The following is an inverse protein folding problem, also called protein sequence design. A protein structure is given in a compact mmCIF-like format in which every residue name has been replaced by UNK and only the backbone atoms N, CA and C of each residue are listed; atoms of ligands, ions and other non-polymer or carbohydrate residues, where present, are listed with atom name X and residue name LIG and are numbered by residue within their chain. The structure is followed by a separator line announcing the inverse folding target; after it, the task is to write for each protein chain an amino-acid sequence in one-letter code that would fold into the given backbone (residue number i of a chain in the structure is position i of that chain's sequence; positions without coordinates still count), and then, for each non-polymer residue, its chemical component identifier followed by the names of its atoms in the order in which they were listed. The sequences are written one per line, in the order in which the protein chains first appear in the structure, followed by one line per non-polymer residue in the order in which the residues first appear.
data_IF_772370758726
#
_entry.id   IF_772370758726
#
_cell.length_a   1.000
_cell.length_b   1.000
_cell.length_c   1.000
_cell.angle_alpha   90.00
_cell.angle_beta   90.00
_cell.angle_gamma   90.00
#
_symmetry.space_group_name_H-M   'P 1'
#
loop_
_entity.id
_entity.type
_entity.pdbx_description
1 polymer ?
#
# COMPACT_ATOMS: atom_id res chain seq x y z
N UNK A 1 10.44 -42.07 32.98
CA UNK A 1 9.58 -41.75 33.49
C UNK A 1 8.64 -41.19 32.47
N UNK A 2 9.25 -39.59 32.32
CA UNK A 2 8.05 -39.05 30.95
C UNK A 2 7.63 -39.61 29.84
N UNK A 3 8.37 -40.62 29.33
CA UNK A 3 8.41 -41.21 28.29
C UNK A 3 7.42 -42.53 28.58
N UNK A 4 6.83 -42.88 29.50
CA UNK A 4 5.83 -43.61 29.76
C UNK A 4 5.05 -43.47 29.90
N UNK A 5 4.88 -42.18 30.89
CA UNK A 5 3.54 -41.53 30.65
C UNK A 5 2.81 -40.26 30.02
N UNK A 6 3.31 -40.13 28.96
CA UNK A 6 3.53 -39.99 27.52
C UNK A 6 2.60 -40.89 26.68
N UNK A 7 3.12 -41.78 26.77
CA UNK A 7 2.66 -43.34 25.66
C UNK A 7 1.53 -43.56 26.87
N UNK A 8 1.24 -43.51 28.13
CA UNK A 8 -0.44 -44.18 29.26
C UNK A 8 -1.00 -43.18 28.90
N UNK A 9 -0.74 -41.72 28.22
CA UNK A 9 -1.65 -41.03 28.01
C UNK A 9 -2.38 -40.47 26.60
N UNK A 10 -2.11 -41.82 25.85
CA UNK A 10 -2.39 -41.23 24.77
C UNK A 10 -2.05 -40.23 23.56
N UNK A 11 -0.89 -39.29 24.17
CA UNK A 11 -0.43 -38.04 23.43
C UNK A 11 0.84 -38.80 22.71
N UNK A 12 -0.21 -39.04 20.87
CA UNK A 12 1.01 -38.93 20.26
C UNK A 12 2.12 -37.60 20.12
N UNK A 13 3.00 -38.13 20.81
CA UNK A 13 4.60 -37.14 20.65
C UNK A 13 5.99 -38.48 19.91
N UNK A 14 6.08 -37.32 19.53
CA UNK A 14 8.20 -37.44 19.24
C UNK A 14 9.23 -36.75 20.74
N UNK A 15 9.49 -37.92 20.86
CA UNK A 15 10.52 -37.43 22.03
C UNK A 15 11.44 -37.64 21.70
N UNK A 16 12.51 -36.24 22.29
CA UNK A 16 14.03 -36.90 22.57
C UNK A 16 15.05 -36.06 24.01
N UNK A 17 15.03 -37.19 24.37
CA UNK A 17 16.20 -37.16 25.84
C UNK A 17 17.53 -36.32 25.40
N UNK A 18 18.17 -35.60 25.93
CA UNK A 18 18.94 -35.03 25.91
C UNK A 18 19.82 -34.76 27.49
N UNK A 19 20.66 -34.63 27.86
CA UNK A 19 21.47 -34.86 28.96
C UNK A 19 22.58 -33.47 29.41
N UNK A 20 22.49 -32.43 28.59
CA UNK A 20 22.84 -31.64 28.59
C UNK A 20 22.51 -29.96 27.25
N UNK A 21 23.25 -28.78 27.87
CA UNK A 21 22.50 -27.74 27.11
C UNK A 21 23.39 -27.68 25.45
N UNK A 22 24.19 -28.15 25.71
CA UNK A 22 24.96 -28.19 24.41
C UNK A 22 23.88 -29.39 23.32
N UNK A 23 23.70 -30.69 23.83
CA UNK A 23 22.80 -31.38 23.40
C UNK A 23 22.00 -31.03 22.84
N UNK A 24 20.87 -30.13 23.97
CA UNK A 24 19.63 -29.40 23.71
C UNK A 24 19.94 -28.76 22.47
N UNK A 25 20.72 -27.98 22.14
CA UNK A 25 20.87 -27.16 21.11
C UNK A 25 21.16 -27.45 20.16
N UNK A 26 21.35 -28.44 19.53
CA UNK A 26 21.32 -29.72 18.58
C UNK A 26 20.27 -29.79 17.89
N UNK A 27 19.80 -30.57 18.96
CA UNK A 27 18.63 -31.27 18.92
C UNK A 27 17.34 -30.40 18.53
N UNK A 28 16.79 -29.03 19.41
CA UNK A 28 16.26 -28.38 19.06
C UNK A 28 16.08 -28.24 17.80
N UNK A 29 14.63 -28.05 16.94
CA UNK A 29 14.05 -27.79 15.65
C UNK A 29 12.72 -26.73 16.22
N UNK A 30 12.50 -25.76 14.68
CA UNK A 30 11.24 -25.64 14.83
C UNK A 30 9.87 -26.20 14.82
N UNK A 31 10.46 -27.70 14.61
CA UNK A 31 9.19 -28.80 14.88
C UNK A 31 8.38 -28.45 16.26
N UNK A 32 9.83 -28.73 17.75
CA UNK A 32 10.17 -28.39 18.82
C UNK A 32 8.80 -28.13 19.35
N UNK A 33 7.70 -28.43 19.93
CA UNK A 33 6.81 -27.78 20.45
C UNK A 33 6.86 -27.26 22.11
N UNK A 34 7.39 -28.22 22.77
CA UNK A 34 7.46 -28.00 24.22
C UNK A 34 9.25 -28.74 24.60
N UNK A 35 9.92 -27.89 25.77
CA UNK A 35 10.72 -28.67 26.33
C UNK A 35 10.76 -28.79 27.54
N UNK A 36 10.60 -29.83 28.64
CA UNK A 36 10.61 -30.53 29.61
C UNK A 36 11.98 -30.54 30.37
N UNK A 37 12.25 -29.53 30.96
CA UNK A 37 13.11 -28.87 31.87
C UNK A 37 13.84 -29.48 33.40
N UNK A 38 13.94 -30.66 33.65
CA UNK A 38 13.99 -31.52 34.91
C UNK A 38 15.31 -30.40 35.50
N UNK A 39 14.53 -29.92 36.73
CA UNK A 39 16.06 -28.88 37.69
C UNK A 39 16.87 -29.63 38.65
N UNK A 40 16.66 -30.45 38.91
CA UNK A 40 17.60 -31.45 39.48
C UNK A 40 18.38 -32.52 38.47
N UNK A 41 18.36 -32.42 37.41
CA UNK A 41 19.18 -32.85 36.36
C UNK A 41 20.95 -32.46 36.42
N UNK A 42 21.76 -33.82 36.40
CA UNK A 42 23.47 -33.57 36.17
C UNK A 42 23.03 -32.06 34.69
N UNK A 43 24.01 -31.13 35.20
CA UNK A 43 24.35 -29.69 34.19
C UNK A 43 23.78 -28.92 34.04
N UNK A 44 22.08 -29.19 35.07
CA UNK A 44 21.22 -28.13 35.08
C UNK A 44 21.72 -27.35 36.31
N UNK A 45 21.79 -26.26 36.68
CA UNK A 45 21.97 -25.76 38.07
C UNK A 45 20.74 -24.64 38.18
N UNK A 46 19.65 -25.50 38.74
CA UNK A 46 18.19 -25.23 39.75
C UNK A 46 17.74 -23.75 37.77
N UNK A 47 17.32 -22.72 38.73
CA UNK A 47 17.05 -21.21 37.73
C UNK A 47 18.10 -20.66 36.71
N UNK A 48 19.50 -21.35 37.24
CA UNK A 48 20.28 -20.46 35.99
C UNK A 48 20.55 -21.49 35.06
N UNK A 49 19.85 -22.95 35.25
CA UNK A 49 20.13 -23.28 34.19
C UNK A 49 18.72 -23.32 33.23
N UNK A 50 17.70 -23.06 33.71
CA UNK A 50 16.66 -22.51 33.14
C UNK A 50 16.73 -21.49 32.46
N UNK A 51 17.57 -20.42 32.85
CA UNK A 51 17.54 -19.13 31.98
C UNK A 51 17.67 -19.53 31.30
N UNK A 52 19.04 -20.45 31.02
CA UNK A 52 20.02 -20.66 30.13
C UNK A 52 19.14 -21.38 28.70
N UNK A 53 18.17 -22.28 29.14
CA UNK A 53 17.18 -23.10 28.39
C UNK A 53 16.06 -22.03 27.49
N UNK A 54 15.58 -21.19 28.73
CA UNK A 54 14.87 -19.99 28.18
C UNK A 54 15.52 -18.93 26.84
N UNK A 55 16.81 -18.94 26.98
CA UNK A 55 17.48 -18.12 26.01
C UNK A 55 17.82 -18.67 25.09
N UNK A 56 17.60 -19.73 24.61
CA UNK A 56 17.87 -20.86 23.22
C UNK A 56 16.40 -20.26 22.55
N UNK A 57 17.23 -20.32 21.04
CA UNK A 57 16.29 -19.64 19.84
C UNK A 57 15.42 -21.15 19.53
N UNK A 58 14.47 -20.83 20.34
CA UNK A 58 13.34 -21.64 20.12
C UNK A 58 11.81 -21.28 20.37
N UNK A 59 11.23 -21.35 19.61
CA UNK A 59 9.45 -20.91 19.86
C UNK A 59 8.55 -22.57 20.69
N UNK A 60 9.17 -23.10 21.34
CA UNK A 60 8.77 -23.97 22.12
C UNK A 60 8.39 -23.57 23.58
N UNK A 61 7.64 -23.83 24.25
CA UNK A 61 7.28 -24.11 25.51
C UNK A 61 7.78 -25.03 26.63
N UNK A 62 8.01 -24.26 27.53
CA UNK A 62 9.19 -24.86 28.38
C UNK A 62 8.06 -25.12 29.95
N UNK A 63 8.36 -26.12 30.02
CA UNK A 63 7.31 -26.87 31.51
C UNK A 63 8.97 -27.78 32.43
N UNK A 64 8.63 -27.24 33.36
CA UNK A 64 9.56 -27.76 34.73
C UNK A 64 9.37 -28.91 35.27
N UNK A 65 10.13 -29.69 35.42
CA UNK A 65 9.51 -30.90 36.49
C UNK A 65 10.64 -30.19 37.74
N UNK A 66 10.11 -30.10 39.33
CA UNK A 66 10.92 -30.26 40.25
C UNK A 66 10.46 -31.20 41.21
N UNK A 67 11.22 -31.19 42.25
CA UNK A 67 11.58 -32.06 43.66
C UNK A 67 10.02 -31.94 44.08
N UNK A 68 10.11 -33.01 45.13
CA UNK A 68 8.93 -32.62 46.29
C UNK A 68 9.08 -31.92 47.71
N UNK A 69 10.44 -31.06 47.48
CA UNK A 69 10.67 -29.82 48.20
C UNK A 69 10.90 -28.02 47.35
N UNK A 70 10.97 -28.57 46.61
CA UNK A 70 11.04 -27.34 45.79
C UNK A 70 9.88 -26.39 45.18
N UNK A 71 8.61 -26.87 45.54
CA UNK A 71 7.39 -26.58 45.05
C UNK A 71 7.39 -24.10 45.12
N UNK A 72 8.27 -23.77 46.00
CA UNK A 72 9.14 -22.86 45.82
C UNK A 72 9.78 -22.13 44.78
N UNK A 73 10.43 -23.45 44.24
CA UNK A 73 11.37 -23.45 42.73
C UNK A 73 10.40 -23.35 41.61
N UNK A 74 9.08 -24.02 41.39
CA UNK A 74 8.46 -24.35 40.60
C UNK A 74 7.88 -22.31 40.02
N UNK A 75 7.05 -21.97 41.36
CA UNK A 75 6.95 -20.54 41.21
C UNK A 75 7.54 -19.73 40.38
N UNK A 76 9.46 -19.79 41.02
CA UNK A 76 10.24 -18.99 40.73
C UNK A 76 10.58 -19.06 38.90
N UNK A 77 10.27 -20.84 38.81
CA UNK A 77 10.42 -20.76 37.28
C UNK A 77 9.42 -20.14 36.59
N UNK A 78 8.02 -20.23 36.56
CA UNK A 78 7.22 -19.56 35.94
C UNK A 78 7.34 -17.77 35.96
N UNK A 79 8.12 -17.66 36.91
CA UNK A 79 8.26 -16.00 37.11
C UNK A 79 9.63 -15.66 36.39
N UNK A 80 10.11 -16.86 35.97
CA UNK A 80 11.56 -16.57 35.03
C UNK A 80 11.29 -16.41 33.78
N UNK A 81 9.97 -17.20 33.07
CA UNK A 81 9.58 -17.37 31.81
C UNK A 81 9.01 -18.67 31.68
N UNK A 82 9.02 -19.68 32.45
CA UNK A 82 8.79 -21.12 31.96
C UNK A 82 7.22 -20.65 32.04
N UNK A 83 6.14 -21.49 30.98
CA UNK A 83 4.89 -21.59 30.67
C UNK A 83 4.17 -22.57 31.87
N UNK A 84 4.57 -23.80 32.58
CA UNK A 84 4.48 -24.68 33.96
C UNK A 84 5.33 -24.83 34.82
N UNK A 85 5.26 -25.48 35.82
CA UNK A 85 6.08 -26.84 36.64
C UNK A 85 5.18 -27.75 37.51
N UNK A 86 5.84 -28.65 37.02
CA UNK A 86 4.76 -30.04 37.80
C UNK A 86 6.04 -30.66 38.59
N UNK A 87 5.45 -31.30 39.61
CA UNK A 87 6.27 -31.94 40.63
C UNK A 87 6.01 -33.31 40.56
N UNK A 88 7.62 -34.04 40.31
CA UNK A 88 7.82 -35.50 39.53
C UNK A 88 7.40 -36.32 40.47
N UNK A 89 6.95 -36.25 41.98
CA UNK A 89 5.69 -37.49 42.96
C UNK A 89 4.41 -36.87 42.53
N UNK A 90 3.78 -36.00 42.16
CA UNK A 90 2.57 -35.49 42.21
C UNK A 90 1.81 -36.00 40.75
N UNK A 91 3.05 -35.79 39.63
CA UNK A 91 2.60 -35.91 38.29
C UNK A 91 2.09 -37.54 37.79
N UNK A 92 0.94 -37.17 37.35
CA UNK A 92 0.27 -38.79 36.89
C UNK A 92 0.57 -38.78 35.20
N UNK A 93 0.07 -39.33 34.06
CA UNK A 93 0.37 -39.23 32.68
C UNK A 93 -0.88 -38.06 32.17
N UNK A 94 -2.36 -38.23 32.45
CA UNK A 94 -2.84 -36.98 32.46
C UNK A 94 -2.52 -35.82 32.87
N UNK A 95 -2.31 -35.21 33.71
CA UNK A 95 -1.58 -34.67 34.56
C UNK A 95 -0.45 -33.78 33.19
N UNK A 96 0.18 -34.73 33.05
CA UNK A 96 1.83 -34.35 32.28
C UNK A 96 1.07 -33.45 30.73
N UNK A 97 0.52 -34.57 30.21
CA UNK A 97 -0.32 -34.40 29.17
C UNK A 97 -0.68 -33.33 28.76
N UNK A 98 -1.69 -33.10 29.74
CA UNK A 98 -2.82 -31.47 29.97
C UNK A 98 -1.98 -30.51 29.92
N UNK A 99 -0.65 -30.45 31.11
CA UNK A 99 -0.01 -29.25 31.23
C UNK A 99 1.44 -28.98 29.93
N UNK A 100 1.29 -29.89 29.25
CA UNK A 100 2.23 -29.86 28.20
C UNK A 100 1.05 -29.57 26.56
N UNK A 101 0.09 -29.55 26.61
CA UNK A 101 -1.21 -29.07 26.00
C UNK A 101 -1.42 -27.67 26.03
N UNK A 102 -1.38 -27.21 27.56
CA UNK A 102 -1.69 -25.80 27.47
C UNK A 102 -0.42 -25.25 27.53
N UNK A 103 0.48 -25.80 28.24
CA UNK A 103 1.80 -25.03 27.85
C UNK A 103 1.84 -24.27 26.00
N UNK A 104 1.76 -25.30 25.12
CA UNK A 104 2.28 -25.10 23.82
C UNK A 104 0.87 -24.14 23.38
N UNK A 105 -0.30 -24.37 23.73
CA UNK A 105 -1.26 -23.39 23.39
C UNK A 105 -0.96 -22.22 23.58
N UNK A 106 -0.56 -22.08 25.12
CA UNK A 106 -0.93 -20.88 25.85
C UNK A 106 0.66 -19.78 25.13
N UNK A 107 1.86 -20.79 24.54
CA UNK A 107 3.07 -20.18 23.66
C UNK A 107 2.73 -19.67 22.46
N UNK A 108 1.56 -20.68 21.60
CA UNK A 108 1.19 -20.25 20.22
C UNK A 108 0.36 -19.18 20.60
N UNK A 109 -0.85 -19.02 21.71
CA UNK A 109 -1.48 -17.24 21.02
C UNK A 109 -0.53 -15.96 21.79
N UNK A 110 0.54 -16.43 22.75
CA UNK A 110 1.00 -15.05 23.13
C UNK A 110 2.19 -15.08 22.00
N UNK A 111 2.81 -15.91 21.36
CA UNK A 111 3.47 -15.49 19.63
C UNK A 111 2.67 -14.74 19.08
N UNK A 112 1.33 -15.23 18.74
CA UNK A 112 0.32 -14.75 17.60
C UNK A 112 0.02 -13.53 18.17
N UNK A 113 -0.13 -13.23 19.35
CA UNK A 113 -0.37 -11.63 19.82
C UNK A 113 0.51 -10.59 19.71
N UNK A 114 1.58 -11.33 19.83
CA UNK A 114 2.82 -10.30 19.62
C UNK A 114 3.07 -9.94 18.19
N UNK A 115 3.16 -11.21 17.15
CA UNK A 115 3.37 -10.75 16.00
C UNK A 115 2.13 -10.10 15.76
N UNK A 116 1.18 -10.08 15.94
CA UNK A 116 -0.34 -9.16 15.55
C UNK A 116 -0.24 -7.49 16.05
N UNK A 117 0.52 -7.20 17.73
CA UNK A 117 0.86 -6.21 17.97
C UNK A 117 2.15 -5.43 17.06
N UNK A 118 3.22 -6.45 16.81
CA UNK A 118 4.11 -5.68 16.15
C UNK A 118 3.89 -5.39 14.45
N UNK A 119 3.11 -6.36 14.31
CA UNK A 119 2.33 -6.15 12.89
C UNK A 119 1.66 -4.72 12.14
N UNK A 120 0.87 -4.29 14.00
CA UNK A 120 -0.02 -3.49 14.02
C UNK A 120 0.96 -2.19 13.91
N UNK A 121 1.86 -1.93 14.63
CA UNK A 121 2.86 -0.98 14.60
C UNK A 121 3.56 -0.63 13.73
N UNK A 122 3.91 -1.57 12.96
CA UNK A 122 4.56 -1.27 11.56
C UNK A 122 3.56 -0.66 10.26
N UNK A 123 2.63 -1.07 10.68
CA UNK A 123 1.36 -0.86 9.69
C UNK A 123 0.86 0.33 10.04
N UNK A 124 1.08 1.08 11.31
CA UNK A 124 0.93 2.67 11.22
C UNK A 124 1.77 3.39 11.30
N UNK A 125 3.15 3.38 11.75
CA UNK A 125 4.40 3.86 11.13
C UNK A 125 4.22 3.83 9.46
N UNK A 126 3.71 2.98 8.74
CA UNK A 126 4.19 2.91 7.74
C UNK A 126 2.92 3.60 6.88
N UNK A 127 1.85 4.22 7.46
CA UNK A 127 0.18 4.47 6.80
C UNK A 127 0.97 6.19 7.69
N UNK A 128 1.44 6.16 8.19
CA UNK A 128 2.11 7.93 8.44
C UNK A 128 3.40 8.11 7.62
N UNK A 129 4.09 7.33 7.11
CA UNK A 129 5.28 7.76 6.14
C UNK A 129 3.99 8.01 4.50
N UNK A 130 3.17 7.21 4.51
CA UNK A 130 2.62 7.18 3.27
C UNK A 130 1.62 8.46 3.09
N UNK A 131 1.12 8.74 4.21
CA UNK A 131 0.24 10.12 4.23
C UNK A 131 1.21 11.16 4.05
N UNK A 132 2.72 11.52 4.59
CA UNK A 132 3.78 12.42 4.20
C UNK A 132 4.42 12.42 2.60
N UNK A 133 3.95 11.18 2.26
CA UNK A 133 4.74 10.89 0.84
C UNK A 133 3.47 11.74 -0.64
N UNK A 134 2.02 11.46 0.13
CA UNK A 134 0.86 12.11 -1.09
C UNK A 134 1.05 13.33 -1.35
N UNK A 135 1.03 13.73 -2.38
CA UNK A 135 0.95 15.51 -1.98
C UNK A 135 -0.68 16.04 -1.79
N UNK A 136 -0.10 17.26 -0.93
CA UNK A 136 -0.89 18.31 -0.88
C UNK A 136 -1.19 19.32 -2.02
N UNK A 137 -1.94 19.51 -2.74
CA UNK A 137 -2.34 20.18 -3.67
C UNK A 137 -1.78 22.27 -3.36
N UNK A 138 -1.07 22.45 -4.37
CA UNK A 138 -0.39 23.93 -4.03
C UNK A 138 -1.48 24.88 -5.45
N UNK A 139 -3.15 25.33 -4.95
CA UNK A 139 -4.09 25.66 -5.23
C UNK A 139 -4.48 26.58 -4.50
N UNK A 140 -4.61 27.61 -4.86
CA UNK A 140 -5.43 28.60 -3.59
C UNK A 140 -6.76 29.63 -4.40
N UNK A 141 -6.68 29.12 -5.63
CA UNK A 141 -8.22 29.45 -6.82
C UNK A 141 -9.54 28.83 -6.29
N UNK A 142 -10.87 29.67 -5.51
CA UNK A 142 -11.81 29.22 -5.01
C UNK A 142 -12.73 28.62 -6.39
N UNK A 143 -12.51 29.02 -7.50
CA UNK A 143 -13.34 28.68 -8.73
C UNK A 143 -13.07 27.19 -9.19
N UNK A 144 -11.70 26.82 -8.37
CA UNK A 144 -11.04 25.30 -9.00
C UNK A 144 -11.84 24.15 -7.61
N UNK A 145 -12.06 23.07 -8.25
CA UNK A 145 -12.12 22.33 -7.54
C UNK A 145 -11.28 21.21 -7.72
N UNK A 146 -10.86 20.30 -6.20
CA UNK A 146 -9.83 19.37 -7.27
C UNK A 146 -9.97 18.00 -5.96
N UNK A 147 -10.17 16.98 -6.68
CA UNK A 147 -10.50 15.89 -6.17
C UNK A 147 -9.07 14.68 -6.64
N UNK A 148 -9.03 13.40 -5.72
CA UNK A 148 -7.69 12.27 -5.98
C UNK A 148 -8.77 11.19 -5.62
N UNK A 149 -8.36 10.15 -6.06
CA UNK A 149 -8.29 8.94 -5.69
C UNK A 149 -7.19 8.43 -6.15
N UNK A 150 -6.18 7.62 -4.86
CA UNK A 150 -5.06 6.94 -4.85
C UNK A 150 -5.44 5.52 -4.64
N UNK A 151 -5.14 4.55 -5.29
CA UNK A 151 -5.03 2.91 -3.78
C UNK A 151 -3.95 2.58 -4.41
N UNK A 152 -2.65 1.88 -3.73
CA UNK A 152 -1.77 0.72 -4.51
C UNK A 152 -2.62 -0.62 -4.59
N UNK A 153 -1.73 -1.18 -5.65
CA UNK A 153 -2.64 -2.23 -6.18
C UNK A 153 -2.38 -3.32 -5.11
N UNK A 154 -1.31 -3.92 -4.24
CA UNK A 154 -1.05 -4.59 -3.70
C UNK A 154 -1.65 -4.29 -2.41
N UNK A 155 -2.43 -5.42 -1.43
CA UNK A 155 -2.80 -5.18 -0.48
C UNK A 155 -2.07 -4.79 1.03
N UNK A 156 -0.37 -4.60 0.82
CA UNK A 156 0.49 -4.02 1.94
C UNK A 156 1.11 -3.23 1.60
N UNK A 157 0.96 -2.86 -0.39
CA UNK A 157 1.95 -1.64 -0.52
C UNK A 157 1.80 -0.52 0.42
N UNK A 158 2.36 0.55 0.70
CA UNK A 158 2.55 1.45 1.08
C UNK A 158 2.40 2.58 -0.02
N UNK A 159 2.61 2.84 -0.82
CA UNK A 159 3.00 3.53 -2.35
C UNK A 159 3.21 2.28 -3.39
N UNK A 160 2.61 2.74 -4.50
CA UNK A 160 2.98 2.39 -5.85
C UNK A 160 3.86 3.29 -6.37
N UNK A 161 4.05 2.07 -7.72
CA UNK A 161 4.42 3.37 -8.84
C UNK A 161 3.79 4.76 -9.57
N UNK A 162 2.78 4.78 -9.26
CA UNK A 162 1.79 5.91 -9.40
C UNK A 162 2.26 7.06 -8.73
N UNK A 163 2.03 8.32 -9.48
CA UNK A 163 2.30 9.52 -8.54
C UNK A 163 1.05 10.79 -9.41
N UNK A 164 1.29 11.44 -8.79
CA UNK A 164 0.28 13.09 -9.09
C UNK A 164 0.64 14.11 -8.31
N UNK A 165 0.58 15.23 -8.76
CA UNK A 165 0.69 16.49 -8.36
C UNK A 165 -0.10 17.57 -9.41
N UNK A 166 -0.31 18.40 -8.35
CA UNK A 166 -1.01 20.05 -8.65
C UNK A 166 -0.43 20.95 -8.14
N UNK A 167 -0.09 21.84 -8.85
CA UNK A 167 0.68 23.43 -8.15
C UNK A 167 0.13 24.58 -9.11
N UNK A 168 -0.44 25.44 -8.43
CA UNK A 168 -0.49 26.80 -8.83
C UNK A 168 0.58 28.12 -8.74
N UNK A 169 0.93 27.91 -10.28
CA UNK A 169 2.35 29.54 -9.97
C UNK A 169 1.57 30.79 -9.65
N UNK A 170 2.67 31.65 -9.02
CA UNK A 170 2.25 33.23 -8.81
C UNK A 170 1.78 33.82 -9.77
N UNK A 171 1.85 33.36 -10.91
CA UNK A 171 1.44 33.92 -12.18
C UNK A 171 -0.09 33.01 -12.78
N UNK A 172 -0.25 32.71 -11.96
CA UNK A 172 -1.76 32.26 -11.83
C UNK A 172 -2.34 30.94 -12.81
N UNK A 173 -1.14 30.44 -13.32
CA UNK A 173 -0.90 28.94 -14.20
C UNK A 173 -1.22 28.06 -13.18
N UNK A 174 -2.20 27.00 -13.67
CA UNK A 174 -1.91 25.60 -12.97
C UNK A 174 -1.56 24.40 -13.78
N UNK A 175 -0.84 23.72 -13.12
CA UNK A 175 0.37 22.62 -13.60
C UNK A 175 -0.38 21.39 -12.77
N UNK A 176 -0.61 20.19 -13.23
CA UNK A 176 -0.95 18.83 -13.45
C UNK A 176 0.06 18.18 -13.72
N UNK A 177 0.42 17.12 -12.96
CA UNK A 177 0.94 15.83 -13.44
C UNK A 177 0.60 14.70 -13.03
N UNK A 178 0.59 13.56 -13.93
CA UNK A 178 0.31 11.94 -13.43
C UNK A 178 1.19 11.33 -14.00
N UNK A 179 1.68 10.74 -13.39
CA UNK A 179 2.62 9.39 -14.29
C UNK A 179 2.78 8.08 -13.76
N UNK A 180 3.13 7.19 -14.12
CA UNK A 180 3.20 5.43 -13.63
C UNK A 180 4.80 5.39 -14.19
N UNK A 181 5.65 4.82 -12.64
CA UNK A 181 6.97 4.09 -13.06
C UNK A 181 6.37 2.68 -13.26
N UNK A 182 7.02 1.98 -14.44
CA UNK A 182 6.58 0.69 -14.64
C UNK A 182 7.08 0.25 -13.84
N UNK A 183 6.29 -1.17 -13.44
CA UNK A 183 6.98 -2.32 -12.02
C UNK A 183 6.07 -2.12 -11.18
N UNK A 184 6.02 -2.69 -9.98
CA UNK A 184 5.53 -2.77 -8.98
C UNK A 184 6.78 -3.15 -7.60
N UNK A 185 6.90 -2.19 -6.99
CA UNK A 185 7.04 -2.42 -5.96
C UNK A 185 7.65 -1.22 -4.82
N UNK A 186 8.56 -1.46 -3.61
CA UNK A 186 9.60 -0.11 -2.83
C UNK A 186 10.47 0.97 -3.74
N UNK A 187 10.65 0.74 -4.49
CA UNK A 187 11.82 1.56 -5.23
C UNK A 187 10.99 1.94 -6.42
N UNK A 188 10.06 1.17 -6.88
CA UNK A 188 9.18 2.05 -8.06
C UNK A 188 8.64 3.31 -7.10
N UNK A 189 8.09 3.12 -6.24
CA UNK A 189 7.17 3.73 -5.27
C UNK A 189 8.24 5.10 -4.62
N UNK A 190 9.17 4.55 -4.66
CA UNK A 190 10.22 5.31 -4.20
C UNK A 190 10.34 6.52 -5.50
N UNK A 191 10.94 5.99 -6.70
CA UNK A 191 11.50 6.82 -7.80
C UNK A 191 10.23 7.64 -8.25
N UNK A 192 8.66 6.97 -8.17
CA UNK A 192 7.65 7.86 -8.28
C UNK A 192 7.42 9.29 -7.70
N UNK A 193 7.98 9.22 -6.27
CA UNK A 193 8.22 10.18 -5.12
C UNK A 193 9.34 11.14 -5.92
N UNK A 194 10.50 10.47 -6.32
CA UNK A 194 11.41 11.68 -6.45
C UNK A 194 10.62 11.95 -7.35
N UNK A 195 10.37 11.64 -8.90
CA UNK A 195 10.08 12.30 -9.73
C UNK A 195 8.78 13.18 -9.65
N UNK A 196 7.71 12.99 -8.86
CA UNK A 196 6.92 13.63 -8.06
C UNK A 196 7.56 15.18 -7.90
N UNK A 197 8.21 15.09 -7.09
CA UNK A 197 9.08 15.98 -5.71
C UNK A 197 9.99 16.90 -6.97
N UNK A 198 10.64 16.08 -8.11
CA UNK A 198 11.74 16.79 -9.24
C UNK A 198 10.58 17.80 -10.01
N UNK A 199 9.30 17.68 -10.29
CA UNK A 199 8.50 18.00 -10.93
C UNK A 199 7.88 19.32 -10.48
N UNK A 200 7.72 18.86 -8.98
CA UNK A 200 6.46 20.31 -8.41
C UNK A 200 8.17 21.05 -8.42
N UNK A 201 9.54 20.64 -7.81
CA UNK A 201 10.67 21.80 -7.51
C UNK A 201 10.76 22.42 -9.43
N UNK A 202 10.62 21.69 -10.29
CA UNK A 202 10.67 22.30 -11.89
C UNK A 202 9.61 23.01 -11.68
N UNK A 203 8.53 23.07 -11.83
CA UNK A 203 7.31 23.70 -11.99
C UNK A 203 7.56 25.41 -11.05
N UNK A 204 7.96 24.87 -9.54
CA UNK A 204 8.24 25.98 -8.87
C UNK A 204 9.25 27.23 -9.17
N UNK A 205 10.41 26.45 -10.10
CA UNK A 205 11.23 27.18 -10.24
C UNK A 205 11.23 27.72 -11.70
N UNK A 206 10.09 27.45 -12.13
CA UNK A 206 9.36 28.17 -13.70
C UNK A 206 9.93 27.67 -14.64
N UNK A 207 10.46 26.04 -14.17
CA UNK A 207 10.74 25.67 -15.83
C UNK A 207 8.90 24.94 -16.73
N UNK A 208 8.92 24.35 -17.70
CA UNK A 208 7.61 24.27 -18.18
C UNK A 208 7.91 23.57 -19.39
N UNK A 209 6.66 22.60 -20.14
CA UNK A 209 6.83 22.14 -21.20
C UNK A 209 7.82 21.27 -21.41
N UNK A 210 8.40 20.99 -22.75
CA UNK A 210 9.01 20.24 -23.01
C UNK A 210 10.55 20.18 -22.63
N UNK A 211 10.98 21.18 -22.03
CA UNK A 211 12.34 21.54 -21.37
C UNK A 211 12.05 20.95 -19.71
N UNK A 212 11.06 20.84 -19.05
CA UNK A 212 11.20 20.72 -17.73
C UNK A 212 11.10 18.66 -18.13
N UNK A 213 9.90 18.23 -18.78
CA UNK A 213 10.08 16.54 -19.30
C UNK A 213 11.25 16.34 -19.70
N UNK A 214 12.28 17.28 -20.42
CA UNK A 214 14.10 16.58 -20.75
C UNK A 214 14.87 16.38 -19.25
N UNK A 215 14.29 17.51 -18.42
CA UNK A 215 14.99 17.15 -17.19
C UNK A 215 14.68 16.08 -15.96
N UNK A 216 13.36 15.90 -16.21
CA UNK A 216 12.70 14.56 -15.81
C UNK A 216 13.21 13.75 -16.06
N UNK A 217 13.20 13.29 -17.56
CA UNK A 217 14.34 12.24 -18.09
C UNK A 217 15.72 12.29 -17.70
N UNK A 218 16.30 13.33 -17.38
CA UNK A 218 17.60 13.14 -17.11
C UNK A 218 17.90 12.66 -15.60
N UNK A 219 16.75 13.15 -14.85
CA UNK A 219 16.22 12.32 -13.32
C UNK A 219 16.23 11.23 -13.16
N UNK A 220 15.23 10.75 -14.35
CA UNK A 220 14.56 9.24 -14.07
C UNK A 220 15.68 8.49 -14.93
N UNK A 221 17.27 8.71 -15.60
CA UNK A 221 17.64 8.17 -15.85
C UNK A 221 19.27 7.92 -15.09
N UNK A 222 19.54 8.65 -13.91
CA UNK A 222 20.61 9.15 -13.26
C UNK A 222 19.74 7.87 -11.47
N UNK A 223 18.44 8.60 -10.85
CA UNK A 223 17.89 7.46 -9.78
C UNK A 223 17.97 5.71 -10.18
N UNK A 224 16.77 5.95 -11.74
CA UNK A 224 16.79 4.18 -11.74
C UNK A 224 17.56 3.49 -11.68
N UNK A 225 16.92 2.04 -10.98
CA UNK A 225 18.40 1.03 -10.52
C UNK A 225 18.71 -0.18 -12.15
N UNK A 226 17.79 0.06 -12.95
CA UNK A 226 17.65 -0.64 -13.98
C UNK A 226 17.53 0.26 -15.87
N UNK A 227 17.77 0.16 -16.61
CA UNK A 227 17.81 0.39 -17.72
C UNK A 227 16.78 0.04 -18.40
N UNK A 228 15.81 -0.75 -18.03
CA UNK A 228 14.36 -1.07 -18.08
C UNK A 228 13.42 -0.38 -17.71
N UNK A 229 13.75 0.47 -16.45
CA UNK A 229 12.73 1.28 -15.75
C UNK A 229 12.34 2.32 -16.73
N UNK A 230 11.49 2.57 -16.93
CA UNK A 230 10.98 4.00 -17.50
C UNK A 230 9.43 4.10 -16.99
N UNK A 231 9.52 5.46 -17.26
CA UNK A 231 7.91 6.14 -16.68
C UNK A 231 7.03 6.64 -17.87
N UNK A 232 5.76 6.31 -17.58
CA UNK A 232 4.49 7.00 -18.67
C UNK A 232 4.46 8.56 -17.37
N UNK A 233 3.74 9.75 -18.56
CA UNK A 233 3.98 10.73 -17.87
C UNK A 233 2.52 11.28 -18.68
N UNK A 234 1.47 12.17 -17.92
CA UNK A 234 0.88 13.15 -18.66
C UNK A 234 1.46 14.52 -17.86
N UNK A 235 1.39 15.44 -18.63
CA UNK A 235 1.61 16.91 -17.73
C UNK A 235 0.82 18.13 -18.78
N UNK A 236 0.01 18.62 -17.74
CA UNK A 236 -1.03 19.82 -18.54
C UNK A 236 -0.82 21.25 -17.64
N UNK A 237 -0.41 22.23 -18.62
CA UNK A 237 -0.55 23.68 -17.98
C UNK A 237 -1.79 24.15 -18.19
N UNK A 238 -2.76 24.32 -17.38
CA UNK A 238 -3.86 25.47 -17.70
C UNK A 238 -3.42 27.26 -17.44
N UNK A 239 -3.66 27.90 -18.70
CA UNK A 239 -3.54 29.16 -18.81
C UNK A 239 -3.99 29.54 -17.11
N UNK A 240 -3.81 31.06 -17.12
CA UNK A 240 -4.32 31.89 -16.36
C UNK A 240 -6.18 32.48 -16.56
N UNK A 241 -6.28 32.20 -17.59
CA UNK A 241 -7.77 32.55 -18.01
C UNK A 241 -8.64 31.18 -17.80
N UNK A 242 -8.01 30.37 -17.25
CA UNK A 242 -8.77 28.84 -17.55
C UNK A 242 -9.72 28.34 -18.53
N UNK A 243 -9.12 29.09 -19.74
CA UNK A 243 -9.93 28.46 -21.19
C UNK A 243 -9.39 27.90 -21.80
N UNK A 244 -7.89 27.79 -22.02
CA UNK A 244 -7.18 27.07 -22.29
C UNK A 244 -5.92 25.98 -21.85
N UNK A 245 -5.53 25.28 -21.67
CA UNK A 245 -4.72 24.20 -21.61
C UNK A 245 -3.43 23.30 -22.61
N UNK A 246 -2.15 23.34 -22.16
CA UNK A 246 -1.22 22.70 -23.17
C UNK A 246 -0.94 21.31 -22.42
N UNK A 247 -1.20 20.21 -23.20
CA UNK A 247 -0.51 18.85 -22.48
C UNK A 247 0.51 18.50 -23.33
N UNK A 248 1.11 18.15 -22.86
CA UNK A 248 2.55 16.26 -22.82
C UNK A 248 2.42 15.08 -22.93
N UNK A 249 2.20 14.56 -23.85
CA UNK A 249 1.53 13.37 -23.16
C UNK A 249 3.37 12.04 -23.54
N UNK A 250 3.62 11.37 -22.52
CA UNK A 250 4.74 10.69 -22.57
C UNK A 250 4.28 9.06 -22.60
N UNK A 251 3.78 8.69 -23.34
CA UNK A 251 3.48 7.35 -23.11
C UNK A 251 2.55 6.94 -22.27
N UNK A 252 1.70 8.31 -21.41
CA UNK A 252 0.69 7.78 -20.78
C UNK A 252 -0.52 8.44 -21.59
N UNK A 253 -1.79 7.58 -20.87
CA UNK A 253 -2.99 7.87 -21.30
C UNK A 253 -3.41 8.76 -21.50
N UNK A 254 -3.94 9.25 -22.28
CA UNK A 254 -5.06 10.51 -22.25
C UNK A 254 -5.85 10.73 -21.45
N UNK A 255 -5.84 12.19 -20.72
CA UNK A 255 -6.91 12.70 -20.12
C UNK A 255 -8.52 12.91 -20.80
N UNK A 256 -9.54 12.50 -19.88
CA UNK A 256 -10.89 12.89 -20.16
C UNK A 256 -11.09 14.44 -19.75
N UNK A 257 -11.56 14.95 -20.70
CA UNK A 257 -12.80 16.15 -21.21
C UNK A 257 -13.97 16.04 -20.61
N UNK A 258 -14.57 16.50 -19.71
CA UNK A 258 -15.83 16.86 -19.59
C UNK A 258 -16.17 18.57 -19.73
N UNK A 259 -17.33 18.93 -20.65
CA UNK A 259 -17.40 20.37 -21.05
C UNK A 259 -19.48 20.45 -20.70
N UNK A 260 -19.35 21.18 -20.01
CA UNK A 260 -21.04 21.53 -20.04
C UNK A 260 -21.90 21.63 -20.97
N UNK A 261 -22.36 21.60 -21.95
CA UNK A 261 -23.02 21.82 -23.47
C UNK A 261 -24.19 22.22 -22.98
N UNK A 262 -24.95 22.62 -22.21
CA UNK A 262 -26.52 23.16 -21.99
C UNK A 262 -25.94 24.13 -20.27
N UNK A 263 -27.26 25.03 -20.59
CA UNK A 263 -27.41 25.43 -19.13
C UNK A 263 -28.29 24.98 -18.17
N UNK A 264 -29.10 23.90 -18.49
CA UNK A 264 -29.78 22.80 -17.72
C UNK A 264 -28.74 22.14 -16.92
N UNK A 265 -27.36 22.16 -17.46
CA UNK A 265 -26.68 20.74 -16.70
C UNK A 265 -26.93 19.40 -16.80
N UNK A 266 -27.74 18.90 -17.41
CA UNK A 266 -28.14 17.49 -18.50
C UNK A 266 -27.31 17.14 -19.71
N UNK A 267 -26.63 17.72 -20.03
CA UNK A 267 -25.95 17.21 -21.06
C UNK A 267 -24.38 18.00 -20.66
N UNK A 268 -23.52 16.73 -20.73
CA UNK A 268 -21.82 16.83 -20.68
C UNK A 268 -21.33 16.14 -21.70
N UNK A 269 -20.81 16.80 -22.66
CA UNK A 269 -20.06 15.96 -23.93
C UNK A 269 -18.83 15.43 -22.61
N UNK A 270 -18.25 14.13 -23.21
CA UNK A 270 -17.53 13.98 -22.40
C UNK A 270 -16.27 12.89 -23.42
N UNK A 271 -15.04 13.09 -23.76
CA UNK A 271 -14.09 12.88 -24.79
C UNK A 271 -12.73 12.69 -24.19
N UNK A 272 -12.04 11.76 -24.63
CA UNK A 272 -10.73 11.81 -24.22
C UNK A 272 -10.00 12.94 -25.66
N UNK A 273 -9.04 13.25 -24.57
CA UNK A 273 -8.54 14.38 -25.04
C UNK A 273 -7.39 13.88 -26.68
N UNK A 274 -7.18 14.42 -27.39
CA UNK A 274 -6.22 13.99 -28.42
C UNK A 274 -4.62 13.68 -28.14
N UNK A 275 -4.68 12.45 -28.66
CA UNK A 275 -3.30 11.84 -28.09
C UNK A 275 -2.29 11.74 -29.89
N UNK A 276 -2.32 12.23 -30.62
CA UNK A 276 -1.91 12.27 -31.78
C UNK A 276 -0.48 12.75 -32.09
N UNK A 277 -0.29 13.55 -30.81
CA UNK A 277 1.09 14.27 -30.50
C UNK A 277 1.55 13.57 -29.08
N UNK A 278 2.09 12.64 -29.27
CA UNK A 278 2.71 12.24 -28.05
C UNK A 278 3.86 11.57 -28.30
N UNK A 279 4.64 11.67 -26.99
CA UNK A 279 6.39 11.26 -27.26
C UNK A 279 6.12 9.75 -26.22
N UNK A 280 7.60 9.10 -26.36
CA UNK A 280 7.71 8.05 -25.61
C UNK A 280 7.78 8.19 -24.19
N UNK A 281 7.41 7.00 -23.36
CA UNK A 281 7.95 7.28 -22.00
C UNK A 281 9.01 7.74 -21.61
N UNK A 282 9.22 7.74 -20.51
CA UNK A 282 10.85 8.80 -20.12
C UNK A 282 11.21 7.78 -19.91
N UNK A 283 12.95 7.65 -20.07
CA UNK A 283 13.78 6.64 -20.02
C UNK A 283 13.23 5.64 -21.24
N UNK A 284 12.40 5.89 -21.98
CA UNK A 284 13.19 4.85 -23.14
C UNK A 284 13.76 4.87 -24.50
N UNK A 285 14.02 6.21 -24.83
CA UNK A 285 14.86 6.78 -25.96
C UNK A 285 15.18 7.86 -25.67
N UNK A 286 16.40 8.30 -25.66
CA UNK A 286 17.90 9.08 -25.61
C UNK A 286 17.13 10.27 -26.32
N UNK A 287 17.59 11.55 -26.07
CA UNK A 287 17.17 12.25 -27.17
C UNK A 287 15.34 12.60 -27.25
N UNK A 288 14.62 11.81 -26.36
CA UNK A 288 13.16 11.70 -26.73
C UNK A 288 12.68 13.35 -27.16
N UNK A 289 11.48 13.91 -27.77
CA UNK A 289 10.67 15.32 -27.86
C UNK A 289 9.05 14.69 -27.32
N UNK A 290 8.89 15.23 -26.98
CA UNK A 290 7.27 15.48 -26.25
C UNK A 290 6.43 16.66 -26.64
N UNK A 291 5.82 16.61 -28.15
CA UNK A 291 5.39 18.02 -28.80
C UNK A 291 4.14 18.36 -27.49
N UNK A 292 4.03 19.48 -27.78
CA UNK A 292 2.42 20.43 -27.06
C UNK A 292 1.24 19.76 -28.25
N UNK A 293 0.55 19.64 -27.21
CA UNK A 293 -0.98 19.61 -27.80
C UNK A 293 -1.72 20.75 -26.88
N UNK A 294 -2.05 21.73 -27.76
CA UNK A 294 -2.84 23.17 -27.46
C UNK A 294 -4.36 22.44 -27.22
N UNK A 295 -5.29 22.66 -26.15
CA UNK A 295 -6.93 22.56 -25.86
C UNK A 295 -7.44 23.23 -25.15
N UNK A 296 -8.56 23.69 -26.16
CA UNK A 296 -9.62 24.77 -25.74
C UNK A 296 -10.56 23.88 -24.57
N UNK A 297 -10.50 24.50 -23.18
CA UNK A 297 -11.48 23.65 -22.22
C UNK A 297 -12.88 24.40 -22.22
N UNK A 298 -12.83 25.72 -22.77
CA UNK A 298 -14.02 26.46 -22.41
C UNK A 298 -14.19 27.09 -20.67
N UNK A 299 -15.16 27.35 -20.99
CA UNK A 299 -15.83 28.18 -19.54
C UNK A 299 -16.35 27.16 -18.58
N UNK A 300 -16.95 25.97 -18.65
CA UNK A 300 -17.26 25.32 -17.29
C UNK A 300 -16.83 24.11 -18.08
N UNK A 301 -15.80 23.42 -17.29
CA UNK A 301 -14.83 21.69 -17.60
C UNK A 301 -14.81 21.60 -16.15
N UNK A 302 -14.66 19.44 -16.15
CA UNK A 302 -13.50 19.25 -15.28
C UNK A 302 -12.33 18.60 -16.24
N UNK A 303 -11.73 17.98 -15.72
CA UNK A 303 -10.25 17.42 -16.20
C UNK A 303 -10.14 16.40 -15.65
N UNK A 304 -9.90 15.29 -16.39
CA UNK A 304 -9.87 13.76 -15.18
C UNK A 304 -8.44 13.30 -15.74
N UNK A 305 -7.33 13.83 -14.80
CA UNK A 305 -5.99 12.37 -15.49
C UNK A 305 -6.07 10.82 -15.18
N UNK A 306 -5.87 10.34 -15.07
CA UNK A 306 -5.74 8.76 -14.26
C UNK A 306 -4.68 7.73 -15.02
N UNK A 307 -4.09 6.96 -14.05
CA UNK A 307 -3.42 5.93 -14.58
C UNK A 307 -3.95 4.56 -15.17
N UNK A 308 -3.13 3.56 -16.06
CA UNK A 308 -3.30 2.54 -16.82
C UNK A 308 -4.07 1.78 -16.11
N UNK A 309 -4.37 1.43 -14.55
CA UNK A 309 -4.68 0.72 -13.48
C UNK A 309 -6.27 1.16 -13.85
N UNK A 310 -6.53 2.35 -14.13
CA UNK A 310 -7.88 2.31 -14.42
C UNK A 310 -8.67 1.65 -15.51
N UNK A 311 -8.16 1.74 -16.83
CA UNK A 311 -8.40 1.20 -18.08
C UNK A 311 -7.91 -0.52 -18.19
N UNK A 312 -7.30 -0.68 -17.89
CA UNK A 312 -6.72 -2.29 -17.65
C UNK A 312 -7.00 -3.20 -17.32
N UNK A 313 -8.20 -2.97 -16.26
CA UNK A 313 -9.37 -4.18 -15.90
C UNK A 313 -9.70 -4.91 -17.10
N UNK A 314 -10.04 -6.20 -16.56
CA UNK A 314 -10.57 -7.24 -17.57
C UNK A 314 -12.13 -7.29 -17.84
N UNK A 315 -12.41 -7.14 -18.76
CA UNK A 315 -13.89 -7.04 -18.96
C UNK A 315 -14.55 -8.24 -19.24
N UNK A 316 -15.78 -8.82 -18.58
CA UNK A 316 -16.20 -10.17 -18.65
C UNK A 316 -15.57 -11.33 -18.59
N UNK A 317 -16.01 -12.14 -18.90
CA UNK A 317 -15.25 -13.78 -18.84
C UNK A 317 -13.88 -13.77 -20.12
N UNK A 318 -13.46 -12.66 -20.94
CA UNK A 318 -12.64 -12.60 -21.43
C UNK A 318 -11.22 -11.88 -21.26
N UNK A 319 -10.46 -11.83 -22.64
CA UNK A 319 -9.08 -11.22 -22.18
C UNK A 319 -9.20 -9.60 -22.66
N UNK A 320 -10.07 -9.01 -22.89
CA UNK A 320 -10.93 -8.05 -23.35
C UNK A 320 -10.56 -6.75 -22.03
N UNK A 321 -9.79 -5.80 -22.28
CA UNK A 321 -9.23 -4.76 -21.60
C UNK A 321 -10.66 -3.37 -21.40
N UNK A 322 -11.09 -2.29 -20.72
CA UNK A 322 -11.93 -1.76 -20.63
C UNK A 322 -11.23 -0.36 -21.70
N UNK A 323 -10.18 -0.54 -21.48
CA UNK A 323 -9.46 0.54 -22.26
C UNK A 323 -10.37 2.15 -22.10
N UNK A 324 -9.05 3.02 -22.88
CA UNK A 324 -9.90 4.52 -22.84
C UNK A 324 -11.28 4.63 -23.64
N UNK A 325 -11.79 4.00 -24.51
CA UNK A 325 -13.17 4.06 -25.19
C UNK A 325 -14.16 3.72 -23.82
N UNK A 326 -13.89 2.74 -23.23
CA UNK A 326 -14.91 1.90 -22.76
C UNK A 326 -14.97 2.43 -21.30
N UNK A 327 -13.49 3.62 -20.73
CA UNK A 327 -13.47 4.33 -19.70
C UNK A 327 -14.69 6.06 -19.53
N UNK A 328 -14.64 6.26 -21.39
CA UNK A 328 -15.24 7.42 -21.56
C UNK A 328 -16.84 6.96 -21.92
N UNK A 329 -17.10 5.81 -22.27
CA UNK A 329 -18.63 5.03 -22.32
C UNK A 329 -19.53 5.17 -20.35
N UNK A 330 -18.39 4.78 -19.48
CA UNK A 330 -18.48 4.32 -18.09
C UNK A 330 -18.94 6.11 -17.60
N UNK A 331 -17.92 7.06 -18.36
CA UNK A 331 -18.07 8.39 -17.58
C UNK A 331 -19.25 9.46 -17.91
N UNK A 332 -19.78 8.82 -19.50
CA UNK A 332 -20.95 9.47 -20.11
C UNK A 332 -21.88 9.11 -19.24
N UNK A 333 -22.13 8.02 -18.77
CA UNK A 333 -23.30 7.27 -18.27
C UNK A 333 -23.15 8.14 -16.65
N UNK A 334 -22.29 7.52 -15.98
CA UNK A 334 -22.04 8.55 -14.69
C UNK A 334 -22.60 10.02 -14.62
N UNK A 335 -21.68 10.64 -15.31
CA UNK A 335 -22.17 12.15 -15.73
C UNK A 335 -23.83 12.30 -16.16
N UNK A 336 -23.91 11.60 -16.95
CA UNK A 336 -26.10 11.21 -17.22
C UNK A 336 -26.83 11.16 -15.68
N UNK A 337 -26.02 10.28 -14.91
CA UNK A 337 -26.50 10.32 -13.78
C UNK A 337 -26.44 11.41 -12.77
N UNK A 338 -25.69 11.81 -13.15
CA UNK A 338 -25.66 13.20 -12.09
C UNK A 338 -24.35 13.70 -11.49
N UNK A 339 -23.27 12.26 -11.35
CA UNK A 339 -22.18 12.47 -10.84
C UNK A 339 -21.19 13.44 -11.14
N UNK A 340 -20.50 13.79 -10.22
CA UNK A 340 -19.71 15.06 -10.09
C UNK A 340 -18.48 15.06 -8.53
N UNK A 341 -17.96 15.42 -9.34
CA UNK A 341 -16.18 15.29 -8.10
C UNK A 341 -16.20 14.35 -8.15
N UNK A 342 -15.86 14.02 -6.32
CA UNK A 342 -15.97 12.78 -6.05
C UNK A 342 -16.72 11.39 -6.09
N UNK A 343 -17.83 12.15 -6.41
CA UNK A 343 -18.96 10.73 -6.37
C UNK A 343 -18.88 10.79 -8.46
N UNK A 344 -18.30 11.19 -8.89
CA UNK A 344 -17.99 10.86 -10.08
C UNK A 344 -16.64 9.78 -10.16
N UNK A 345 -15.52 9.46 -9.82
CA UNK A 345 -14.55 9.45 -9.17
C UNK A 345 -14.67 8.26 -8.52
N UNK A 346 -15.89 7.85 -7.73
CA UNK A 346 -15.87 6.97 -7.13
C UNK A 346 -16.80 5.99 -7.39
N UNK A 347 -17.71 6.28 -8.25
CA UNK A 347 -18.76 5.79 -9.24
C UNK A 347 -17.90 5.12 -10.07
N UNK A 348 -17.02 5.77 -11.29
CA UNK A 348 -16.13 4.85 -12.17
C UNK A 348 -15.89 3.69 -11.26
N UNK A 349 -14.86 4.45 -10.50
CA UNK A 349 -13.74 3.26 -10.39
C UNK A 349 -14.40 1.54 -9.08
N UNK A 350 -15.95 1.59 -9.02
CA UNK A 350 -16.54 1.34 -8.26
C UNK A 350 -17.11 0.08 -9.60
N UNK A 351 -17.72 0.49 -10.72
CA UNK A 351 -17.98 -0.05 -12.23
C UNK A 351 -17.08 -0.86 -12.69
N UNK A 352 -15.88 -0.17 -12.40
CA UNK A 352 -14.39 -0.36 -13.71
C UNK A 352 -14.26 -1.90 -12.43
N UNK A 353 -14.59 -2.04 -11.12
CA UNK A 353 -14.18 -3.06 -10.36
C UNK A 353 -15.11 -4.01 -10.35
N UNK A 354 -16.27 -3.91 -10.65
CA UNK A 354 -17.59 -4.77 -10.96
C UNK A 354 -17.19 -5.52 -12.34
N UNK A 355 -17.04 -4.76 -13.37
CA UNK A 355 -16.47 -5.40 -14.72
C UNK A 355 -15.76 -5.91 -14.68
N UNK A 356 -14.27 -5.92 -13.49
CA UNK A 356 -13.58 -6.49 -13.35
C UNK A 356 -13.34 -8.02 -13.28
N UNK A 357 -14.54 -7.95 -12.52
CA UNK A 357 -15.60 -9.15 -11.17
C UNK A 357 -14.37 -9.30 -9.89
N UNK A 358 -13.30 -8.76 -9.33
CA UNK A 358 -12.35 -8.53 -8.55
C UNK A 358 -12.03 -7.00 -8.36
N UNK A 359 -11.57 -6.57 -7.05
CA UNK A 359 -10.62 -5.73 -6.81
C UNK A 359 -9.28 -5.39 -7.86
N UNK A 360 -9.24 -4.50 -8.44
CA UNK A 360 -8.03 -3.87 -9.37
C UNK A 360 -6.70 -4.22 -8.77
N UNK A 361 -5.60 -5.04 -9.53
CA UNK A 361 -4.67 -5.44 -8.81
C UNK A 361 -3.52 -4.70 -9.40
N UNK A 362 -3.62 -3.72 -10.02
CA UNK A 362 -2.76 -2.66 -10.38
C UNK A 362 -2.83 -1.28 -9.61
N UNK A 363 -1.65 -0.44 -9.52
CA UNK A 363 -1.95 0.68 -8.45
C UNK A 363 -2.87 1.72 -9.72
N UNK A 364 -3.59 2.43 -8.81
CA UNK A 364 -4.81 3.56 -9.26
C UNK A 364 -4.57 4.75 -8.69
N UNK A 365 -4.28 6.25 -9.69
CA UNK A 365 -4.23 6.94 -9.54
C UNK A 365 -5.33 7.94 -10.15
N UNK A 366 -5.92 8.35 -9.88
CA UNK A 366 -7.03 9.38 -10.74
C UNK A 366 -7.44 10.88 -9.74
N UNK A 367 -6.84 11.75 -10.74
CA UNK A 367 -6.94 13.58 -10.25
C UNK A 367 -7.80 14.10 -11.36
N UNK A 368 -9.13 14.49 -10.44
CA UNK A 368 -9.75 15.20 -11.63
C UNK A 368 -10.15 16.96 -11.10
N UNK A 369 -9.73 17.28 -11.58
CA UNK A 369 -9.62 19.08 -11.59
C UNK A 369 -11.06 19.92 -12.08
N UNK A 370 -11.60 20.57 -11.69
CA UNK A 370 -13.00 20.99 -12.24
C UNK A 370 -12.91 22.80 -12.51
N UNK A 371 -13.79 23.32 -13.10
CA UNK A 371 -13.86 24.60 -13.11
C UNK A 371 -15.47 24.86 -13.39
N UNK A 372 -15.94 25.09 -12.56
CA UNK A 372 -17.53 25.81 -12.42
C UNK A 372 -17.91 27.11 -12.77
N UNK A 373 -19.00 27.73 -13.43
CA UNK A 373 -19.42 29.22 -13.76
C UNK A 373 -19.57 29.56 -12.58
N UNK A 374 -19.65 30.62 -12.17
CA UNK A 374 -19.97 31.49 -10.92
C UNK A 374 -21.55 31.38 -11.02
N UNK A 375 -22.20 31.31 -12.19
CA UNK A 375 -23.77 31.82 -12.54
C UNK A 375 -24.76 30.90 -11.28
N UNK A 376 -24.15 29.90 -10.73
CA UNK A 376 -24.89 29.42 -9.50
C UNK A 376 -25.09 30.05 -8.02
N UNK A 377 -23.89 30.75 -7.66
CA UNK A 377 -23.12 31.35 -6.40
C UNK A 377 -24.58 32.56 -6.34
N UNK A 378 -25.24 32.98 -7.12
CA UNK A 378 -26.39 34.01 -6.60
C UNK A 378 -27.36 34.15 -5.53
N UNK A 379 -27.73 32.78 -4.87
CA UNK A 379 -28.74 32.18 -4.51
C UNK A 379 -28.47 31.60 -3.22
N UNK A 380 -28.21 31.86 -1.97
CA UNK A 380 -28.01 31.69 -0.75
C UNK A 380 -27.95 33.13 -0.39
N UNK A 381 -28.75 33.82 0.62
CA UNK A 381 -28.22 34.75 1.31
C UNK A 381 -28.16 33.88 2.77
N UNK A 382 -27.16 34.24 3.92
CA UNK A 382 -26.27 33.70 4.33
C UNK A 382 -27.66 33.29 5.83
N UNK A 383 -27.93 32.55 6.80
CA UNK A 383 -27.92 32.43 7.79
C UNK A 383 -26.62 32.57 8.94
N UNK A 384 -27.07 32.88 9.72
CA UNK A 384 -26.17 33.25 11.07
C UNK A 384 -25.42 31.69 12.00
#
# INVERSE_FOLDING_TARGET
MVEKMLAESGMDAEISVVGDLAAARRTLTRRTQCILVDLSAPGIDGLDGLRQVLALPSPAAVVVLTGLGDAHLGVQAVAAGAEDYLVKQEVDAPLLARAIRYAIERKRSEETERRLVEARILGRENARLERGLLPVPLIDDPALRHHTRYRPGRRRALLGGDFYDTVQTEGGAVHLVIGDVCGHGPDEAALGVQLRMAWRTLVLAGHTGEQLLGTLDTVLGHERRSEEIFTTLCMITIAPSRRTARMHLAGHPAPLLFRETSRDRTGAEVAALPDYAHGPALGLLPGAEWPTTEIDLGDSWALMLYTDGLIEGKVGEGSDRLGTDGLVELARAARGGGATGRSLIDELVTEVERLNGDALTDDLAVLLLSRQDDAGAAGRPGRF
#
